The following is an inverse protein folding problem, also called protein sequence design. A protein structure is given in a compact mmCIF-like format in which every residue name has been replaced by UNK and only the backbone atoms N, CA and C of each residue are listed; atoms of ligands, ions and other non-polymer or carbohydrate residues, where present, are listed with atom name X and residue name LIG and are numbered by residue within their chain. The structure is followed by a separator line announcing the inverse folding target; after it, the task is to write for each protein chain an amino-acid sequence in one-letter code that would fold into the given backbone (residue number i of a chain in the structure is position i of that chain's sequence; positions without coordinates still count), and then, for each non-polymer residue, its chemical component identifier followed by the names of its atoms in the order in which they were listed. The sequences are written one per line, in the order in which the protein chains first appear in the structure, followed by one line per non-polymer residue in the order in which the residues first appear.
data_IF_887486958526
#
_entry.id   IF_887486958526
#
_cell.length_a   1.000
_cell.length_b   1.000
_cell.length_c   1.000
_cell.angle_alpha   90.00
_cell.angle_beta   90.00
_cell.angle_gamma   90.00
#
_symmetry.space_group_name_H-M   'P 1'
#
loop_
_entity.id
_entity.type
_entity.pdbx_description
1 polymer ?
#
# COMPACT_ATOMS: atom_id res chain seq x y z
N UNK A 1 1.81 15.13 15.05
CA UNK A 1 1.95 13.58 15.70
C UNK A 1 1.51 12.51 17.14
N UNK A 2 1.81 13.30 17.96
CA UNK A 2 1.25 12.82 19.29
C UNK A 2 -0.30 13.11 19.68
N UNK A 3 -0.63 13.89 19.05
CA UNK A 3 -2.09 14.00 18.91
C UNK A 3 -3.19 12.63 18.18
N UNK A 4 -1.88 12.24 17.19
CA UNK A 4 -2.95 11.13 15.96
C UNK A 4 -2.60 9.66 16.83
N UNK A 5 -1.12 9.35 17.33
CA UNK A 5 -1.19 7.96 18.32
C UNK A 5 -2.23 8.49 19.37
N UNK A 6 -2.49 9.60 20.12
CA UNK A 6 -3.06 9.11 20.84
C UNK A 6 -4.67 8.72 21.03
N UNK A 7 -5.26 9.65 19.68
CA UNK A 7 -6.29 9.20 19.51
C UNK A 7 -6.18 7.66 18.64
N UNK A 8 -5.42 7.08 18.43
CA UNK A 8 -5.31 5.74 18.35
C UNK A 8 -4.92 4.87 19.25
N UNK A 9 -4.97 4.83 20.66
CA UNK A 9 -4.80 4.62 21.54
C UNK A 9 -3.15 3.90 22.01
N UNK A 10 -2.45 4.77 21.32
CA UNK A 10 -1.28 4.50 21.69
C UNK A 10 -0.02 3.95 20.75
N UNK A 11 -0.63 3.72 19.52
CA UNK A 11 0.39 3.14 18.30
C UNK A 11 -0.95 3.39 17.00
N UNK A 12 -0.18 3.04 16.20
CA UNK A 12 -0.94 3.03 14.76
C UNK A 12 -0.15 1.64 13.92
N UNK A 13 -0.49 1.17 13.30
CA UNK A 13 -0.55 0.41 12.14
C UNK A 13 -0.47 0.99 10.81
N UNK A 14 1.08 0.46 10.39
CA UNK A 14 1.15 0.90 8.81
C UNK A 14 0.95 -0.67 7.67
N UNK A 15 0.74 -0.36 6.49
CA UNK A 15 0.74 -1.16 5.52
C UNK A 15 1.95 -2.22 5.52
N UNK A 16 1.56 -3.37 4.63
CA UNK A 16 3.00 -4.14 4.10
C UNK A 16 3.45 -3.86 2.77
N UNK A 17 3.90 -5.03 2.51
CA UNK A 17 4.31 -4.97 1.13
C UNK A 17 3.15 -4.96 0.16
N UNK A 18 3.45 -3.70 -0.78
CA UNK A 18 2.77 -3.61 -2.11
C UNK A 18 3.17 -4.24 -2.69
N UNK A 19 4.17 -4.48 -3.00
CA UNK A 19 5.06 -5.42 -4.02
C UNK A 19 4.41 -7.26 -4.28
N UNK A 20 4.49 -7.55 -2.80
CA UNK A 20 4.18 -9.16 -2.45
C UNK A 20 2.36 -8.80 -2.81
N UNK A 21 1.56 -8.00 -2.67
CA UNK A 21 0.37 -8.06 -2.65
C UNK A 21 0.26 -7.78 -4.63
N UNK A 22 0.78 -7.14 -4.76
CA UNK A 22 0.39 -6.33 -6.48
C UNK A 22 0.68 -8.11 -7.08
N UNK A 23 1.75 -8.74 -7.00
CA UNK A 23 1.95 -9.50 -7.62
C UNK A 23 0.94 -11.08 -7.13
N UNK A 24 0.43 -10.91 -6.19
CA UNK A 24 -0.91 -11.99 -5.35
C UNK A 24 -2.30 -11.79 -6.47
N UNK A 25 -1.99 -10.22 -6.51
CA UNK A 25 -3.01 -9.27 -7.51
C UNK A 25 -2.75 -9.59 -9.30
N UNK A 26 -1.89 -10.57 -9.63
CA UNK A 26 -1.30 -10.82 -10.61
C UNK A 26 -0.40 -9.99 -11.70
N UNK A 27 -0.21 -8.89 -10.88
CA UNK A 27 1.09 -7.68 -11.73
C UNK A 27 2.11 -8.59 -11.74
N UNK A 28 3.10 -8.04 -13.33
CA UNK A 28 4.41 -8.13 -13.40
C UNK A 28 5.09 -7.15 -13.11
N UNK A 29 6.25 -7.55 -12.02
CA UNK A 29 7.08 -6.69 -11.14
C UNK A 29 8.65 -6.77 -11.72
N UNK A 30 8.62 -7.49 -12.94
CA UNK A 30 10.12 -7.62 -13.75
C UNK A 30 10.51 -6.27 -14.23
N UNK A 31 10.71 -5.29 -13.98
CA UNK A 31 10.79 -4.32 -14.20
C UNK A 31 11.45 -3.23 -12.57
N UNK A 32 12.55 -2.59 -12.87
CA UNK A 32 13.21 -1.86 -11.91
C UNK A 32 12.24 -0.79 -11.89
N UNK A 33 11.67 -0.02 -12.32
CA UNK A 33 10.52 0.95 -12.02
C UNK A 33 9.35 0.19 -12.19
N UNK A 34 9.14 -0.58 -11.89
CA UNK A 34 7.53 -1.63 -11.91
C UNK A 34 6.44 -0.39 -11.07
N UNK A 35 6.80 -0.03 -10.02
CA UNK A 35 5.76 0.79 -8.94
C UNK A 35 5.81 2.17 -9.85
N UNK A 36 6.25 2.85 -10.71
CA UNK A 36 5.96 3.70 -11.71
C UNK A 36 5.06 2.48 -12.69
N UNK A 37 5.37 1.91 -13.49
CA UNK A 37 4.45 1.56 -14.09
C UNK A 37 3.38 0.68 -14.08
N UNK A 38 3.50 0.46 -12.68
CA UNK A 38 2.08 0.10 -12.15
C UNK A 38 1.02 1.40 -12.18
N UNK A 39 1.62 2.48 -11.45
CA UNK A 39 0.93 4.10 -11.93
C UNK A 39 0.24 3.97 -12.67
N UNK A 40 0.97 3.27 -14.14
CA UNK A 40 0.49 4.19 -15.63
C UNK A 40 -0.48 3.11 -16.18
N UNK A 41 0.20 1.79 -15.97
CA UNK A 41 -0.84 0.61 -17.07
C UNK A 41 -1.86 -0.25 -16.05
N UNK A 42 -1.63 0.13 -14.70
CA UNK A 42 -2.89 -0.45 -13.90
C UNK A 42 -2.76 -0.12 -12.68
N UNK A 43 -3.48 1.21 -12.33
CA UNK A 43 -3.73 2.38 -11.40
C UNK A 43 -5.20 1.34 -10.31
N UNK A 44 -5.57 0.64 -10.93
CA UNK A 44 -6.81 -0.36 -9.93
C UNK A 44 -6.06 -1.76 -9.46
N UNK A 45 -5.19 -1.82 -9.49
CA UNK A 45 -4.45 -2.74 -9.17
C UNK A 45 -3.87 -1.92 -7.59
N UNK A 46 -2.92 -0.92 -7.60
CA UNK A 46 -2.51 -0.34 -6.59
C UNK A 46 -3.67 0.08 -5.73
N UNK A 47 -4.83 0.57 -5.97
CA UNK A 47 -5.91 0.97 -5.53
C UNK A 47 -6.65 -0.18 -4.46
N UNK A 48 -6.57 -1.39 -5.63
CA UNK A 48 -6.97 -2.93 -4.33
C UNK A 48 -6.39 -2.99 -3.71
N UNK A 49 -4.89 -2.95 -3.57
CA UNK A 49 -4.03 -3.86 -2.29
C UNK A 49 -4.04 -2.52 -1.59
N UNK A 50 -3.99 -1.07 -1.62
CA UNK A 50 -4.24 -0.24 -0.56
C UNK A 50 -6.14 -0.48 0.09
N UNK A 51 -7.03 -0.39 -0.25
CA UNK A 51 -7.88 -0.94 0.00
C UNK A 51 -7.85 -2.39 1.11
N UNK A 52 -7.12 -3.26 0.57
CA UNK A 52 -6.99 -4.82 1.25
C UNK A 52 -6.45 -4.40 2.68
N UNK A 53 -5.65 -3.28 2.44
CA UNK A 53 -4.44 -3.02 3.89
C UNK A 53 -5.99 -2.18 4.95
N UNK A 54 -6.38 -1.12 4.05
CA UNK A 54 -7.41 -0.53 5.15
C UNK A 54 -8.31 -1.38 5.30
N UNK A 55 -8.99 -2.63 5.17
CA UNK A 55 -10.04 -3.79 5.70
C UNK A 55 -9.32 -4.20 6.60
N UNK A 56 -7.92 -4.68 6.19
CA UNK A 56 -7.43 -5.28 7.58
C UNK A 56 -7.02 -4.82 8.57
N UNK A 57 -7.53 -2.90 8.49
CA UNK A 57 -7.42 -2.22 9.63
C UNK A 57 -6.32 -1.43 9.84
N UNK A 58 -5.07 -1.32 8.83
CA UNK A 58 -3.96 -0.34 8.85
C UNK A 58 -4.54 1.16 9.02
N UNK A 59 -3.72 2.10 10.09
CA UNK A 59 -4.20 3.64 10.17
C UNK A 59 -3.44 4.13 9.05
N UNK A 60 -2.33 3.79 8.33
CA UNK A 60 -1.23 4.62 7.47
C UNK A 60 -1.19 3.81 6.14
N UNK A 61 -1.39 4.35 5.09
CA UNK A 61 -1.03 3.74 3.88
C UNK A 61 0.64 4.13 3.14
N UNK A 62 1.53 3.45 2.99
CA UNK A 62 2.28 4.03 2.03
C UNK A 62 2.19 4.06 0.62
N UNK A 63 2.81 5.16 -0.23
CA UNK A 63 2.94 5.68 -1.63
C UNK A 63 3.52 4.72 -2.15
N UNK A 64 3.36 4.51 -3.08
CA UNK A 64 3.95 3.81 -4.78
C UNK A 64 4.82 4.94 -5.13
N UNK A 65 5.43 5.55 -4.36
CA UNK A 65 6.61 6.49 -4.84
C UNK A 65 8.03 6.22 -4.51
N UNK A 66 8.53 4.84 -4.86
CA UNK A 66 9.77 5.05 -4.47
C UNK A 66 10.67 4.66 -6.16
#
# INVERSE_FOLDING_TARGET
MSNFLQQLGGYALIDGGLATELERHGADLNDPLWSAKCLISSPHLIQTVHLDYLEAGVDIILTASY
#
